data_IF_142624979925
#
_entry.id   IF_142624979925
#
_cell.length_a   1.000
_cell.length_b   1.000
_cell.length_c   1.000
_cell.angle_alpha   90.00
_cell.angle_beta   90.00
_cell.angle_gamma   90.00
#
_symmetry.space_group_name_H-M   'P 1'
#
loop_
_entity.id
_entity.type
_entity.pdbx_description
1 polymer ?
#
# COMPACT_ATOMS: atom_id res chain seq x y z
N UNK A 1 5.91 21.92 17.76
CA UNK A 1 6.71 21.27 16.89
C UNK A 1 7.61 22.83 16.73
N UNK A 2 7.02 23.93 16.08
CA UNK A 2 7.82 25.33 15.97
C UNK A 2 8.18 26.01 17.47
N UNK A 3 7.43 25.55 18.54
CA UNK A 3 8.92 26.09 19.87
C UNK A 3 9.57 25.23 20.00
N UNK A 4 10.11 24.15 19.52
CA UNK A 4 11.01 23.11 19.65
C UNK A 4 11.64 23.30 17.97
N UNK A 5 11.39 24.35 17.45
CA UNK A 5 12.79 24.45 16.29
C UNK A 5 12.40 23.70 15.27
N UNK A 6 11.53 22.36 15.43
CA UNK A 6 11.76 21.45 14.00
C UNK A 6 10.83 22.12 12.66
N UNK A 7 10.16 22.78 13.16
CA UNK A 7 9.32 23.61 11.94
C UNK A 7 9.75 25.21 12.30
N UNK A 8 9.82 25.62 11.34
CA UNK A 8 9.89 27.40 11.10
C UNK A 8 8.48 27.59 10.64
N UNK A 9 7.78 28.48 11.10
CA UNK A 9 6.69 29.33 10.49
C UNK A 9 7.46 30.96 9.49
N UNK A 10 6.49 30.61 8.83
CA UNK A 10 6.59 32.06 7.78
C UNK A 10 4.81 32.50 7.96
N UNK A 11 4.14 33.51 8.54
CA UNK A 11 3.65 34.50 8.53
C UNK A 11 3.16 35.06 6.97
N UNK A 12 2.32 35.17 6.12
CA UNK A 12 2.15 35.52 4.44
C UNK A 12 0.72 36.63 4.65
N UNK A 13 0.62 37.25 5.23
CA UNK A 13 -0.58 38.10 5.37
C UNK A 13 -1.70 37.65 6.58
N UNK A 14 -2.81 36.97 6.59
CA UNK A 14 -3.69 35.92 7.39
C UNK A 14 -3.19 34.24 7.19
N UNK A 15 -2.23 33.65 6.35
CA UNK A 15 -2.02 32.51 5.94
C UNK A 15 -0.52 32.29 6.79
N UNK A 16 -0.29 31.31 7.44
CA UNK A 16 0.30 30.58 7.96
C UNK A 16 1.27 29.71 7.43
N UNK A 17 2.26 29.75 6.87
CA UNK A 17 2.95 28.23 6.28
C UNK A 17 4.03 28.11 7.19
N UNK A 18 4.13 26.81 7.02
CA UNK A 18 5.17 25.85 7.79
C UNK A 18 6.20 24.86 7.14
N UNK A 19 7.26 25.03 7.36
CA UNK A 19 8.60 24.60 6.52
C UNK A 19 9.39 23.81 7.42
N UNK A 20 9.24 22.30 7.28
CA UNK A 20 10.67 21.51 7.95
C UNK A 20 12.11 22.39 8.42
N UNK A 21 12.55 22.53 9.62
CA UNK A 21 14.03 23.51 9.94
C UNK A 21 14.94 22.20 9.36
N UNK A 22 15.36 22.32 8.25
CA UNK A 22 16.67 21.07 7.62
C UNK A 22 17.36 21.57 7.91
N UNK A 23 18.12 22.83 9.01
CA UNK A 23 19.17 22.87 10.33
C UNK A 23 18.85 22.00 11.68
N UNK A 24 17.85 21.95 11.75
CA UNK A 24 17.46 21.12 12.73
C UNK A 24 18.40 19.69 13.08
N UNK A 25 18.40 19.66 14.64
CA UNK A 25 18.96 18.14 14.59
C UNK A 25 18.45 17.23 14.48
N UNK A 26 16.98 17.02 14.47
CA UNK A 26 16.14 15.89 14.28
C UNK A 26 15.58 15.75 12.55
N UNK A 27 15.95 16.88 11.84
CA UNK A 27 15.58 17.25 10.50
C UNK A 27 15.78 15.65 9.57
N UNK A 28 17.01 15.12 9.73
CA UNK A 28 17.07 13.84 8.86
C UNK A 28 15.97 12.89 9.12
N UNK A 29 16.06 12.54 11.04
CA UNK A 29 14.74 11.42 11.49
C UNK A 29 13.55 11.75 10.95
N UNK A 30 13.36 13.46 10.71
CA UNK A 30 12.08 13.41 10.54
C UNK A 30 11.80 13.39 9.03
N UNK A 31 12.61 13.22 8.06
CA UNK A 31 12.56 13.13 6.46
C UNK A 31 12.55 11.84 6.10
N UNK A 32 13.20 10.38 7.56
CA UNK A 32 13.38 9.51 7.20
C UNK A 32 11.76 9.03 7.56
N UNK A 33 11.07 9.25 8.86
CA UNK A 33 9.93 9.15 8.87
C UNK A 33 8.71 9.43 8.06
N UNK A 34 9.18 10.12 7.39
CA UNK A 34 8.42 11.02 6.37
C UNK A 34 8.11 9.87 5.24
N UNK A 35 9.46 9.46 5.48
CA UNK A 35 10.06 8.32 3.83
C UNK A 35 9.13 7.39 3.97
N UNK A 36 8.89 6.53 5.04
CA UNK A 36 8.60 4.96 5.58
C UNK A 36 7.80 5.01 4.98
N UNK A 37 6.64 5.09 4.39
CA UNK A 37 5.45 4.77 3.43
C UNK A 37 6.50 4.34 2.07
N UNK A 38 6.96 4.85 1.37
CA UNK A 38 8.07 4.55 -0.06
C UNK A 38 8.85 3.46 0.65
N UNK A 39 9.54 3.08 1.73
CA UNK A 39 10.44 2.01 1.61
C UNK A 39 9.80 0.69 2.81
N UNK A 40 8.27 1.10 2.23
CA UNK A 40 7.34 0.09 3.20
C UNK A 40 7.24 -1.06 1.74
N UNK A 41 6.68 0.53 0.38
CA UNK A 41 6.57 0.03 -0.72
C UNK A 41 7.49 -0.82 -1.66
N UNK A 42 8.82 0.20 -1.32
CA UNK A 42 9.92 -0.62 -2.46
C UNK A 42 9.91 -1.88 -1.77
N UNK A 43 10.14 -2.27 -0.39
CA UNK A 43 10.13 -3.73 0.59
C UNK A 43 9.45 -5.00 -0.01
N UNK A 44 8.02 -3.94 0.27
CA UNK A 44 7.44 -5.10 -0.59
C UNK A 44 7.37 -5.60 -1.80
N UNK A 45 7.65 -4.39 -3.09
CA UNK A 45 8.26 -4.74 -4.35
C UNK A 45 9.16 -5.46 -4.58
N UNK A 46 10.22 -5.58 -3.67
CA UNK A 46 11.43 -6.23 -3.43
C UNK A 46 10.99 -7.54 -3.31
N UNK A 47 10.62 -7.95 -2.50
CA UNK A 47 9.91 -9.35 -2.04
C UNK A 47 9.21 -9.95 -2.78
N UNK A 48 8.82 -9.19 -3.39
CA UNK A 48 7.27 -9.85 -4.33
C UNK A 48 8.30 -10.32 -6.33
N UNK A 49 9.24 -9.42 -6.24
CA UNK A 49 10.26 -9.38 -7.39
C UNK A 49 10.76 -11.13 -7.25
N UNK A 50 11.34 -11.45 -6.07
CA UNK A 50 11.83 -12.88 -5.70
C UNK A 50 11.10 -13.87 -5.53
N UNK A 51 9.33 -13.47 -5.97
CA UNK A 51 8.50 -14.84 -6.13
C UNK A 51 8.66 -15.70 -7.37
N UNK A 52 8.34 -16.73 -7.55
CA UNK A 52 8.46 -17.95 -8.77
C UNK A 52 7.28 -17.73 -9.60
N UNK A 53 6.62 -16.80 -9.46
CA UNK A 53 5.52 -16.33 -9.93
C UNK A 53 4.98 -14.76 -9.93
N UNK A 54 4.91 -14.42 -11.34
CA UNK A 54 4.37 -13.26 -10.84
C UNK A 54 2.54 -12.39 -10.84
N UNK A 55 2.56 -12.10 -9.73
CA UNK A 55 1.12 -11.34 -9.73
C UNK A 55 0.73 -10.55 -10.55
N UNK A 56 -0.24 -10.26 -10.74
CA UNK A 56 -0.98 -9.51 -11.96
C UNK A 56 -1.41 -7.98 -11.45
N UNK A 57 -1.12 -8.11 -10.10
CA UNK A 57 -1.73 -6.59 -9.35
C UNK A 57 -1.53 -7.17 -8.00
N UNK A 58 -0.86 -5.82 -7.36
CA UNK A 58 -0.58 -6.34 -5.53
C UNK A 58 -1.16 -4.99 -5.52
N UNK A 59 -2.54 -4.78 -4.36
CA UNK A 59 -2.84 -3.27 -3.86
C UNK A 59 -3.23 -3.02 -2.93
N UNK A 60 -2.45 -2.29 -2.10
CA UNK A 60 -3.01 -1.86 -0.91
C UNK A 60 -4.16 -0.94 -0.59
N UNK A 61 -4.83 -2.03 0.20
CA UNK A 61 -6.21 -0.68 0.16
C UNK A 61 -7.24 -0.42 1.50
N UNK A 62 -8.20 0.05 1.46
CA UNK A 62 -8.80 -0.03 3.12
C UNK A 62 -8.12 1.48 3.99
N UNK A 63 -8.06 1.42 5.03
CA UNK A 63 -7.71 2.37 6.19
C UNK A 63 -6.28 3.02 5.64
N UNK A 64 -5.72 2.09 5.46
CA UNK A 64 -3.95 2.22 5.36
C UNK A 64 -3.82 2.86 4.51
N UNK A 65 -4.85 2.71 2.98
CA UNK A 65 -4.58 3.61 1.83
C UNK A 65 -4.44 4.95 1.76
N UNK A 66 -5.27 5.72 2.91
CA UNK A 66 -5.95 6.77 3.08
C UNK A 66 -5.19 7.97 3.97
N UNK A 67 -3.65 7.18 3.81
CA UNK A 67 -2.72 8.24 5.22
C UNK A 67 -3.05 8.44 6.23
N UNK A 68 -4.03 7.61 6.67
CA UNK A 68 -4.61 7.81 8.10
C UNK A 68 -4.50 6.96 8.94
N UNK A 69 -2.95 6.30 8.51
CA UNK A 69 -2.76 4.93 9.38
C UNK A 69 -2.44 4.90 10.93
N UNK A 70 -3.78 4.51 11.30
CA UNK A 70 -3.91 4.05 12.64
C UNK A 70 -3.20 3.36 13.54
N UNK A 71 -2.40 2.97 14.37
CA UNK A 71 -2.32 2.41 14.96
C UNK A 71 -3.09 1.04 15.27
N UNK A 72 -4.30 0.74 15.00
CA UNK A 72 -5.35 -0.07 15.77
C UNK A 72 -5.86 -0.59 14.01
N UNK A 73 -5.61 0.17 12.50
CA UNK A 73 -6.08 -0.24 11.25
C UNK A 73 -5.12 -1.44 10.95
N UNK A 74 -5.99 -2.49 10.49
CA UNK A 74 -5.50 -3.64 9.00
C UNK A 74 -4.77 -2.96 8.12
N UNK A 75 -3.46 -3.60 7.57
CA UNK A 75 -3.24 -3.58 6.21
C UNK A 75 -3.73 -4.82 5.41
N UNK A 76 -4.89 -4.09 4.37
CA UNK A 76 -5.34 -4.77 3.78
C UNK A 76 -5.01 -5.16 2.69
N UNK A 77 -4.82 -6.19 1.43
CA UNK A 77 -3.85 -6.79 0.57
C UNK A 77 -4.27 -7.19 -0.29
N UNK A 78 -4.91 -6.38 -1.26
CA UNK A 78 -5.30 -7.13 -2.64
C UNK A 78 -3.99 -7.74 -3.66
N UNK A 79 -4.50 -8.85 -4.03
CA UNK A 79 -3.64 -9.84 -4.72
C UNK A 79 -4.60 -10.58 -5.83
N UNK A 80 -4.26 -10.20 -6.88
CA UNK A 80 -4.59 -11.14 -8.57
C UNK A 80 -3.74 -11.70 -8.63
N UNK A 81 -4.04 -13.52 -8.89
CA UNK A 81 -2.82 -14.65 -9.42
C UNK A 81 -3.46 -14.41 -10.77
N UNK A 82 -2.49 -14.85 -11.83
CA UNK A 82 -3.22 -16.12 -12.63
C UNK A 82 -3.35 -17.21 -12.78
N UNK A 83 -4.30 -17.44 -13.21
CA UNK A 83 -5.23 -18.99 -13.17
C UNK A 83 -4.07 -20.09 -13.21
N UNK A 84 -3.12 -20.38 -13.88
CA UNK A 84 -2.36 -21.22 -13.92
C UNK A 84 -0.85 -21.34 -12.96
N UNK A 85 -1.47 -20.28 -11.87
CA UNK A 85 -0.09 -20.30 -10.66
C UNK A 85 0.04 -21.53 -9.78
N UNK A 86 0.65 -22.27 -9.05
CA UNK A 86 0.65 -22.87 -7.97
C UNK A 86 0.22 -22.29 -6.74
N UNK A 87 -1.04 -22.58 -6.42
CA UNK A 87 -1.54 -22.27 -5.08
C UNK A 87 -1.32 -22.84 -4.33
N UNK A 88 -0.21 -23.70 -3.58
CA UNK A 88 0.57 -23.97 -2.34
C UNK A 88 1.62 -23.37 -2.61
N UNK A 89 2.35 -23.19 -3.44
CA UNK A 89 3.16 -22.20 -3.32
C UNK A 89 3.07 -20.77 -3.37
N UNK A 90 1.97 -20.02 -3.83
CA UNK A 90 1.23 -18.71 -3.67
C UNK A 90 0.74 -18.65 -2.53
N UNK A 91 -0.11 -19.19 -2.51
CA UNK A 91 -0.31 -19.46 -0.29
C UNK A 91 0.91 -19.26 0.48
N UNK A 92 2.07 -20.29 0.63
CA UNK A 92 3.26 -19.51 1.16
C UNK A 92 3.88 -18.41 1.54
N UNK A 93 4.37 -18.21 0.03
CA UNK A 93 4.54 -16.76 -0.56
C UNK A 93 3.78 -15.45 0.21
N UNK A 94 2.34 -15.66 -0.23
CA UNK A 94 1.52 -14.97 0.25
C UNK A 94 1.63 -14.38 2.03
N UNK A 95 1.31 -15.58 2.59
CA UNK A 95 2.04 -15.71 3.85
C UNK A 95 2.93 -15.11 4.85
N UNK A 96 3.76 -15.06 3.92
CA UNK A 96 5.56 -15.19 4.50
C UNK A 96 5.13 -13.53 3.91
N UNK A 97 4.95 -13.01 3.22
CA UNK A 97 4.90 -11.64 2.61
C UNK A 97 4.08 -10.89 3.80
N UNK A 98 2.67 -11.54 4.01
CA UNK A 98 2.04 -10.87 5.14
C UNK A 98 2.51 -10.70 6.56
N UNK A 99 2.74 -12.02 6.89
CA UNK A 99 3.93 -12.07 8.37
C UNK A 99 5.43 -10.68 8.19
N UNK A 100 5.60 -10.82 7.30
CA UNK A 100 6.83 -9.46 7.11
C UNK A 100 6.18 -8.19 7.18
N UNK A 101 5.28 -7.76 6.27
CA UNK A 101 5.04 -6.17 6.16
C UNK A 101 4.19 -6.60 7.82
N UNK A 102 3.35 -7.14 8.10
CA UNK A 102 3.52 -7.02 10.22
C UNK A 102 4.41 -6.83 11.05
N UNK A 103 4.92 -7.40 10.63
CA UNK A 103 6.44 -7.55 11.50
C UNK A 103 7.33 -6.09 11.48
N UNK A 104 7.16 -5.67 10.14
CA UNK A 104 7.69 -4.14 9.88
C UNK A 104 7.46 -3.00 10.27
N UNK A 105 5.57 -3.27 10.06
CA UNK A 105 4.63 -2.47 10.53
C UNK A 105 4.11 -2.28 11.78
N UNK A 106 3.77 -2.87 12.13
CA UNK A 106 3.53 -3.56 13.56
C UNK A 106 1.91 -3.98 13.65
N UNK A 107 1.30 -3.79 12.25
CA UNK A 107 -0.39 -3.67 12.21
C UNK A 107 -0.19 -4.97 11.42
N UNK A 108 -1.60 -5.79 11.78
CA UNK A 108 -1.87 -6.85 11.34
C UNK A 108 -2.51 -6.59 9.55
N UNK A 109 -1.86 -7.57 8.76
CA UNK A 109 -2.06 -7.57 7.33
C UNK A 109 -2.55 -8.84 6.89
N UNK A 110 -3.62 -8.28 6.27
CA UNK A 110 -4.67 -9.24 5.55
C UNK A 110 -4.58 -9.56 4.20
N UNK A 111 -4.18 -10.67 3.77
CA UNK A 111 -4.15 -10.61 2.11
C UNK A 111 -5.70 -10.79 2.16
N UNK A 112 -5.91 -10.47 1.10
CA UNK A 112 -7.41 -10.89 -0.12
C UNK A 112 -7.18 -11.16 -1.62
N UNK A 113 -6.96 -12.50 -1.66
CA UNK A 113 -6.47 -13.21 -3.00
C UNK A 113 -7.40 -13.60 -3.57
N UNK A 114 -7.46 -13.77 -4.78
CA UNK A 114 -8.25 -14.04 -6.17
C UNK A 114 -7.48 -14.46 -7.19
N UNK A 115 -7.59 -15.91 -7.77
CA UNK A 115 -7.68 -15.90 -9.48
C UNK A 115 -7.65 -14.99 -10.41
N UNK A 116 -7.39 -14.96 -11.00
CA UNK A 116 -8.25 -13.78 -12.34
C UNK A 116 -9.64 -14.21 -12.81
N UNK A 117 -9.70 -15.81 -12.79
CA UNK A 117 -10.89 -16.01 -13.03
C UNK A 117 -12.44 -15.81 -12.30
N UNK A 118 -11.37 -15.35 -11.26
CA UNK A 118 -12.63 -15.57 -10.10
C UNK A 118 -13.08 -13.91 -9.97
N UNK A 119 -12.44 -13.14 -10.38
CA UNK A 119 -12.91 -11.50 -10.40
C UNK A 119 -14.00 -11.40 -11.21
N UNK A 120 -14.99 -10.79 -10.28
CA UNK A 120 -16.20 -10.69 -10.72
C UNK A 120 -16.96 -9.25 -10.23
N UNK A 121 -17.45 -8.34 -10.81
CA UNK A 121 -18.12 -6.83 -10.53
C UNK A 121 -19.12 -7.11 -8.74
N UNK A 122 -17.93 -6.69 -8.04
CA UNK A 122 -18.83 -6.84 -6.47
C UNK A 122 -18.04 -5.30 -5.90
N UNK A 123 -19.15 -4.67 -4.50
CA UNK A 123 -18.85 -3.39 -4.08
C UNK A 123 -16.99 -3.86 -3.45
N UNK A 124 -16.75 -5.04 -2.90
CA UNK A 124 -15.48 -4.72 -2.58
C UNK A 124 -14.37 -3.75 -3.85
N UNK A 125 -14.55 -5.06 -5.05
CA UNK A 125 -13.56 -4.10 -5.83
C UNK A 125 -13.81 -2.85 -6.30
N UNK A 126 -14.49 -2.54 -6.19
CA UNK A 126 -15.51 -0.56 -6.81
C UNK A 126 -14.44 0.01 -5.17
N UNK A 127 -14.27 -0.88 -4.01
CA UNK A 127 -13.00 0.28 -2.86
C UNK A 127 -12.15 -0.05 -3.31
N UNK A 128 -11.55 -1.12 -3.44
CA UNK A 128 -9.99 -0.86 -4.44
C UNK A 128 -9.76 -0.87 -5.44
N UNK A 129 -10.54 -0.31 -6.53
CA UNK A 129 -10.46 0.52 -7.31
C UNK A 129 -10.35 2.32 -7.18
N UNK A 130 -11.16 2.42 -6.37
CA UNK A 130 -11.59 3.74 -5.56
C UNK A 130 -10.11 4.55 -4.30
N UNK A 131 -9.93 3.34 -3.53
CA UNK A 131 -8.98 4.02 -2.61
C UNK A 131 -7.75 3.06 -2.67
N UNK A 132 -7.18 2.39 -3.77
CA UNK A 132 -6.18 1.05 -3.47
C UNK A 132 -5.03 2.09 -4.13
N UNK A 133 -4.00 2.06 -3.47
CA UNK A 133 -2.43 2.34 -4.05
C UNK A 133 -1.84 1.15 -4.65
N UNK A 134 -2.00 0.92 -5.91
CA UNK A 134 -1.13 -0.21 -6.46
C UNK A 134 0.42 -0.15 -6.05
N UNK A 135 0.83 -1.45 -5.78
CA UNK A 135 2.56 -1.70 -5.29
C UNK A 135 3.42 -2.63 -6.41
N UNK A 136 2.52 -3.40 -7.37
CA UNK A 136 3.06 -4.30 -8.11
C UNK A 136 2.24 -4.41 -9.08
N UNK A 137 2.62 -4.62 -10.80
CA UNK A 137 1.47 -4.90 -11.73
C UNK A 137 0.95 -3.86 -12.43
N UNK A 138 0.02 -3.76 -12.85
CA UNK A 138 -1.05 -3.16 -13.91
C UNK A 138 -2.12 -2.62 -12.97
N UNK A 139 -1.58 -1.32 -12.35
CA UNK A 139 -3.09 -0.50 -11.62
C UNK A 139 -4.28 -0.71 -12.27
N UNK A 140 -4.23 -0.41 -13.59
CA UNK A 140 -5.48 -0.19 -14.46
C UNK A 140 -6.36 -1.87 -14.71
N UNK A 141 -5.26 -3.04 -14.26
CA UNK A 141 -5.86 -4.49 -14.80
C UNK A 141 -7.26 -4.43 -14.12
N UNK A 142 -7.62 -4.27 -12.89
CA UNK A 142 -8.75 -4.73 -12.11
C UNK A 142 -10.09 -3.93 -12.77
N UNK A 143 -9.78 -2.67 -13.26
CA UNK A 143 -10.67 -2.07 -13.51
C UNK A 143 -11.40 -2.44 -15.04
N UNK A 144 -9.82 -2.61 -16.02
CA UNK A 144 -10.41 -3.56 -17.23
C UNK A 144 -11.31 -4.30 -16.97
N UNK A 145 -11.06 -5.47 -16.01
CA UNK A 145 -12.23 -6.91 -16.00
C UNK A 145 -13.05 -6.29 -15.71
N UNK A 146 -13.19 -6.12 -14.08
CA UNK A 146 -14.50 -5.54 -14.47
C UNK A 146 -15.54 -5.08 -15.60
N UNK A 147 -14.78 -4.12 -16.12
CA UNK A 147 -15.70 -3.51 -17.59
C UNK A 147 -16.27 -5.07 -18.48
N UNK A 148 -14.82 -5.22 -18.77
CA UNK A 148 -15.23 -6.84 -19.58
C UNK A 148 -16.45 -7.65 -19.10
N UNK A 149 -16.40 -7.78 -18.08
CA UNK A 149 -17.57 -9.09 -17.25
C UNK A 149 -18.47 -8.07 -17.36
N UNK A 150 -18.47 -7.01 -17.34
CA UNK A 150 -20.06 -6.13 -16.96
C UNK A 150 -20.92 -6.21 -18.23
N UNK A 151 -20.51 -6.57 -19.81
CA UNK A 151 -20.54 -6.97 -20.79
C UNK A 151 -21.49 -8.00 -21.21
N UNK A 152 -21.30 -9.11 -20.60
CA UNK A 152 -21.86 -10.23 -21.02
C UNK A 152 -23.00 -10.83 -20.48
#
# INVERSE_FOLDING_TARGET
MVDQGIVVEKVAGRTHIFRLNRHHLLAKAVEEMASAKDHLIERIRTEIELWEFAPIVVTIYGSAARNDMRNDSDIDLFIALPNDVNELQAETRIATLAGEISAWTGNDTRPFVFLESEVAPSSIFESIIDEGDTLFGDGTWLRRVLRAGSGA
#
